data_IF_355632384773
#
_entry.id   IF_355632384773
#
_cell.length_a   1.000
_cell.length_b   1.000
_cell.length_c   1.000
_cell.angle_alpha   90.00
_cell.angle_beta   90.00
_cell.angle_gamma   90.00
#
_symmetry.space_group_name_H-M   'P 1'
#
loop_
_entity.id
_entity.type
_entity.pdbx_description
1 polymer ?
#
# COMPACT_ATOMS: atom_id res chain seq x y z
N UNK A 1 -56.14 -60.81 17.58
CA UNK A 1 -55.79 -59.72 18.48
C UNK A 1 -53.97 -59.75 17.38
N UNK A 2 -53.13 -60.77 18.36
CA UNK A 2 -52.08 -60.53 18.41
C UNK A 2 -51.13 -60.62 17.08
N UNK A 3 -51.87 -60.75 16.15
CA UNK A 3 -51.31 -61.18 14.25
C UNK A 3 -51.18 -59.67 13.66
N UNK A 4 -52.66 -59.22 14.44
CA UNK A 4 -52.31 -57.64 13.75
C UNK A 4 -51.91 -56.51 14.33
N UNK A 5 -51.96 -56.34 15.46
CA UNK A 5 -50.63 -55.67 16.37
C UNK A 5 -49.21 -56.17 15.77
N UNK A 6 -48.85 -57.53 15.66
CA UNK A 6 -47.31 -57.90 15.17
C UNK A 6 -47.41 -56.95 13.93
N UNK A 7 -48.15 -57.19 13.03
CA UNK A 7 -48.32 -56.24 11.50
C UNK A 7 -48.11 -55.21 11.62
N UNK A 8 -48.94 -54.50 12.61
CA UNK A 8 -48.93 -53.00 12.75
C UNK A 8 -47.70 -52.12 13.16
N UNK A 9 -47.12 -53.36 14.01
CA UNK A 9 -45.37 -53.23 14.69
C UNK A 9 -44.53 -53.35 13.22
N UNK A 10 -44.58 -54.62 12.77
CA UNK A 10 -43.88 -54.54 11.56
C UNK A 10 -43.99 -53.67 10.78
N UNK A 11 -45.12 -52.79 10.49
CA UNK A 11 -45.43 -51.41 9.58
C UNK A 11 -44.76 -50.58 10.13
N UNK A 12 -45.18 -50.17 11.53
CA UNK A 12 -44.51 -49.01 12.17
C UNK A 12 -42.83 -49.01 11.43
N UNK A 13 -42.17 -50.12 11.64
CA UNK A 13 -40.84 -50.77 11.92
C UNK A 13 -40.22 -50.00 10.46
N UNK A 14 -41.13 -50.34 9.69
CA UNK A 14 -40.71 -50.20 7.83
C UNK A 14 -41.25 -48.29 7.43
N UNK A 15 -41.57 -47.91 8.39
CA UNK A 15 -41.80 -46.10 8.10
C UNK A 15 -40.77 -45.34 9.06
N UNK A 16 -40.33 -46.10 9.76
CA UNK A 16 -39.10 -45.37 10.53
C UNK A 16 -37.80 -45.05 9.62
N UNK A 17 -37.77 -46.61 8.45
CA UNK A 17 -36.55 -46.44 7.83
C UNK A 17 -36.29 -45.29 7.05
N UNK A 18 -37.13 -44.40 6.49
CA UNK A 18 -36.55 -43.04 5.82
C UNK A 18 -35.84 -41.96 6.40
N UNK A 19 -34.56 -42.36 6.11
CA UNK A 19 -33.46 -41.38 6.34
C UNK A 19 -33.61 -39.84 5.00
N UNK A 20 -34.39 -38.74 6.34
CA UNK A 20 -34.52 -37.92 5.70
C UNK A 20 -33.55 -36.66 5.93
N UNK A 21 -33.14 -35.97 5.06
CA UNK A 21 -31.80 -34.96 4.82
C UNK A 21 -31.68 -33.89 4.27
N UNK A 22 -31.17 -32.65 4.69
CA UNK A 22 -31.84 -31.27 4.29
C UNK A 22 -30.67 -30.72 4.02
N UNK A 23 -30.13 -30.29 2.73
CA UNK A 23 -29.28 -29.83 2.53
C UNK A 23 -29.68 -27.88 2.60
N UNK A 24 -28.48 -27.60 2.81
CA UNK A 24 -28.70 -26.27 3.84
C UNK A 24 -28.80 -25.46 2.16
N UNK A 25 -28.94 -23.90 2.20
CA UNK A 25 -29.46 -22.95 1.39
C UNK A 25 -27.12 -22.90 1.68
N UNK A 26 -26.47 -22.57 0.47
CA UNK A 26 -25.00 -22.39 0.26
C UNK A 26 -24.02 -23.83 0.55
N UNK A 27 -24.86 -24.39 0.73
CA UNK A 27 -24.18 -25.55 0.54
C UNK A 27 -24.27 -26.85 -0.96
N UNK A 28 -23.45 -27.85 -0.86
CA UNK A 28 -23.76 -28.95 -1.61
C UNK A 28 -24.28 -30.06 -1.09
N UNK A 29 -25.15 -30.81 -1.94
CA UNK A 29 -25.13 -32.57 -0.72
C UNK A 29 -24.26 -33.27 -1.89
N UNK A 30 -23.68 -34.50 -1.25
CA UNK A 30 -22.69 -35.27 -1.48
C UNK A 30 -23.43 -36.47 -1.38
N UNK A 31 -23.87 -37.44 -2.23
CA UNK A 31 -24.94 -38.71 -1.94
C UNK A 31 -23.70 -39.95 -1.86
N UNK A 32 -23.24 -40.53 -0.58
CA UNK A 32 -22.55 -41.32 0.08
C UNK A 32 -23.37 -42.63 -0.02
N UNK A 33 -23.00 -43.42 -1.23
CA UNK A 33 -23.51 -44.97 -1.02
C UNK A 33 -22.31 -45.95 -0.45
N UNK A 34 -22.90 -46.83 0.34
CA UNK A 34 -21.61 -47.84 0.42
C UNK A 34 -20.05 -46.97 0.66
N UNK A 35 -20.10 -46.27 0.66
CA UNK A 35 -18.99 -45.27 0.92
C UNK A 35 -18.35 -44.75 -0.57
N UNK A 36 -19.17 -45.25 -1.86
CA UNK A 36 -19.02 -44.01 -2.96
C UNK A 36 -19.64 -43.06 -2.78
N UNK A 37 -18.93 -42.18 -3.44
CA UNK A 37 -19.99 -41.29 -3.83
C UNK A 37 -20.50 -41.03 -5.72
N UNK A 38 -21.90 -41.18 -5.08
CA UNK A 38 -23.02 -41.25 -6.55
C UNK A 38 -23.41 -40.15 -7.36
N UNK A 39 -23.56 -39.64 -8.13
CA UNK A 39 -24.59 -39.18 -9.39
C UNK A 39 -23.59 -37.86 -8.87
N UNK A 40 -24.56 -36.59 -9.17
CA UNK A 40 -24.33 -35.25 -9.11
C UNK A 40 -24.19 -34.36 -7.65
N UNK A 41 -23.56 -33.53 -7.37
CA UNK A 41 -23.86 -32.94 -6.22
C UNK A 41 -25.28 -32.25 -6.46
N UNK A 42 -26.14 -32.66 -4.73
CA UNK A 42 -27.32 -32.16 -4.85
C UNK A 42 -27.50 -30.65 -4.26
N UNK A 43 -28.36 -30.46 -5.11
CA UNK A 43 -29.00 -28.50 -4.79
C UNK A 43 -29.46 -28.91 -3.25
N UNK A 44 -29.74 -27.42 -2.81
CA UNK A 44 -30.09 -27.11 -1.71
C UNK A 44 -32.05 -28.11 -1.55
N UNK A 45 -32.34 -28.70 -0.62
CA UNK A 45 -33.66 -29.29 -0.54
C UNK A 45 -33.79 -29.98 0.47
N UNK A 46 -34.59 -30.93 0.82
CA UNK A 46 -35.29 -32.05 1.29
C UNK A 46 -35.09 -33.36 0.48
N UNK A 47 -34.27 -34.14 0.74
CA UNK A 47 -33.94 -35.31 0.11
C UNK A 47 -34.07 -36.79 0.91
N UNK A 48 -34.51 -37.95 0.18
CA UNK A 48 -35.14 -39.34 1.02
C UNK A 48 -33.72 -40.28 0.49
N UNK A 49 -33.45 -40.59 1.70
CA UNK A 49 -32.56 -41.54 1.74
C UNK A 49 -32.89 -42.93 2.31
N UNK A 50 -32.13 -43.97 1.69
CA UNK A 50 -32.05 -45.04 2.58
C UNK A 50 -30.92 -45.02 3.77
N UNK A 51 -31.38 -44.81 5.63
CA UNK A 51 -30.58 -44.64 6.40
C UNK A 51 -29.32 -45.91 6.60
N UNK A 52 -29.69 -46.51 5.92
CA UNK A 52 -28.35 -47.93 6.04
C UNK A 52 -27.20 -48.40 5.40
N UNK A 53 -27.37 -47.35 4.03
CA UNK A 53 -26.65 -47.42 3.17
C UNK A 53 -26.36 -46.38 2.45
N UNK A 54 -26.92 -45.16 2.57
CA UNK A 54 -26.42 -43.74 2.15
C UNK A 54 -26.71 -42.67 3.17
N UNK A 55 -25.63 -41.84 2.94
CA UNK A 55 -25.24 -41.03 4.00
C UNK A 55 -25.48 -39.60 2.66
N UNK A 56 -25.78 -38.31 3.35
CA UNK A 56 -25.52 -36.92 2.36
C UNK A 56 -24.64 -36.09 3.66
N UNK A 57 -23.54 -36.11 2.86
CA UNK A 57 -22.38 -34.94 3.49
C UNK A 57 -22.34 -33.65 2.66
N UNK A 58 -22.14 -32.70 3.59
CA UNK A 58 -22.30 -31.50 3.11
C UNK A 58 -21.14 -30.14 2.49
N UNK A 59 -20.76 -30.22 1.58
CA UNK A 59 -19.98 -28.99 1.53
C UNK A 59 -20.38 -27.80 1.49
N UNK A 60 -19.82 -26.54 1.93
CA UNK A 60 -19.97 -24.92 1.83
C UNK A 60 -19.52 -24.75 0.66
N UNK A 61 -20.65 -24.13 -0.33
CA UNK A 61 -20.17 -23.21 -1.17
C UNK A 61 -20.40 -21.72 -1.33
N UNK A 62 -20.24 -21.40 -0.36
CA UNK A 62 -20.26 -19.61 -0.20
C UNK A 62 -18.98 -19.30 -0.13
N UNK A 63 -18.90 -18.37 -0.46
CA UNK A 63 -17.26 -17.55 -0.24
C UNK A 63 -16.76 -17.61 0.97
N UNK A 64 -15.84 -18.33 1.38
CA UNK A 64 -15.03 -17.91 2.50
C UNK A 64 -14.02 -16.99 2.69
N UNK A 65 -13.17 -16.97 3.60
CA UNK A 65 -12.03 -15.80 3.62
C UNK A 65 -11.02 -16.77 4.51
N UNK A 66 -10.23 -16.47 4.25
CA UNK A 66 -8.95 -16.99 4.67
C UNK A 66 -7.73 -16.00 4.97
N UNK A 67 -7.39 -15.64 6.69
CA UNK A 67 -6.59 -14.59 6.80
C UNK A 67 -5.05 -15.69 6.41
N UNK A 68 -3.56 -15.11 6.39
CA UNK A 68 -2.68 -16.18 6.64
C UNK A 68 -1.24 -15.26 6.52
N UNK A 69 -0.34 -15.75 6.74
CA UNK A 69 1.00 -15.53 6.93
C UNK A 69 2.18 -16.27 6.34
N UNK A 70 2.69 -15.61 5.25
CA UNK A 70 3.79 -16.04 4.93
C UNK A 70 4.78 -15.98 5.06
N UNK A 71 6.05 -16.70 5.18
CA UNK A 71 7.50 -16.13 5.54
C UNK A 71 8.18 -16.71 4.08
N UNK A 72 8.50 -15.80 3.56
CA UNK A 72 9.27 -15.59 1.92
C UNK A 72 10.57 -14.89 1.94
N UNK A 73 10.94 -14.92 0.89
CA UNK A 73 12.36 -14.07 0.51
C UNK A 73 11.65 -13.17 -0.94
N UNK A 74 12.76 -12.10 -0.93
CA UNK A 74 12.79 -10.95 -1.97
C UNK A 74 13.77 -12.07 -3.65
N UNK A 75 13.54 -11.12 -4.15
CA UNK A 75 14.43 -11.52 -5.53
C UNK A 75 15.47 -10.98 -4.88
N UNK A 76 16.09 -10.02 -4.04
CA UNK A 76 17.21 -9.76 -3.28
C UNK A 76 17.80 -10.03 -1.78
N UNK A 77 16.71 -11.45 -2.02
CA UNK A 77 17.20 -12.32 -0.62
C UNK A 77 16.84 -11.88 0.53
N UNK A 78 16.04 -10.48 0.57
CA UNK A 78 15.88 -10.05 1.95
C UNK A 78 14.83 -10.81 2.22
N UNK A 79 14.61 -11.33 3.56
CA UNK A 79 13.30 -12.05 4.61
C UNK A 79 11.93 -11.00 4.93
N UNK A 80 10.81 -11.28 4.07
CA UNK A 80 9.86 -10.63 4.32
C UNK A 80 8.50 -11.57 5.53
N UNK A 81 7.79 -11.10 5.95
CA UNK A 81 6.75 -12.49 6.22
C UNK A 81 5.57 -11.32 5.95
N UNK A 82 4.93 -11.84 4.66
CA UNK A 82 3.69 -11.68 3.99
C UNK A 82 2.46 -11.57 4.87
N UNK A 83 1.62 -10.68 5.47
CA UNK A 83 -0.09 -10.69 5.62
C UNK A 83 -0.67 -10.72 4.81
N UNK A 84 -1.82 -11.85 4.46
CA UNK A 84 -2.77 -11.66 3.28
C UNK A 84 -4.04 -12.31 3.43
N UNK A 85 -5.32 -12.00 2.67
CA UNK A 85 -6.90 -12.21 2.78
C UNK A 85 -7.00 -12.28 1.47
N UNK A 86 -7.54 -13.74 1.50
CA UNK A 86 -8.33 -14.59 0.27
C UNK A 86 -9.56 -14.73 0.91
N UNK A 87 -10.26 -14.78 -0.71
CA UNK A 87 -11.80 -14.95 -0.59
C UNK A 87 -11.99 -15.69 -1.46
N UNK A 88 -12.50 -17.03 -1.18
CA UNK A 88 -12.56 -17.96 -2.70
C UNK A 88 -13.40 -18.98 -1.94
N UNK A 89 -13.76 -19.45 -3.35
CA UNK A 89 -15.58 -20.14 -3.18
C UNK A 89 -15.09 -21.55 -3.83
N UNK A 90 -15.09 -22.74 -3.54
CA UNK A 90 -15.83 -24.18 -4.25
C UNK A 90 -16.86 -23.95 -5.22
N UNK A 91 -16.33 -24.06 -6.51
CA UNK A 91 -17.48 -24.18 -7.53
C UNK A 91 -18.58 -25.59 -7.76
N UNK A 92 -19.77 -24.98 -7.60
CA UNK A 92 -20.95 -26.10 -6.74
C UNK A 92 -20.75 -27.66 -7.79
N UNK A 93 -20.51 -27.64 -9.18
CA UNK A 93 -19.76 -28.60 -10.33
C UNK A 93 -18.78 -29.13 -10.02
N UNK A 94 -17.74 -28.69 -9.22
CA UNK A 94 -16.80 -29.27 -8.73
C UNK A 94 -16.14 -30.13 -7.36
N UNK A 95 -17.88 -29.76 -6.07
CA UNK A 95 -17.97 -30.58 -4.77
C UNK A 95 -17.60 -31.87 -4.84
N UNK A 96 -18.32 -32.98 -5.62
CA UNK A 96 -18.04 -34.07 -6.07
C UNK A 96 -16.88 -34.59 -6.13
N UNK A 97 -16.17 -34.25 -7.19
CA UNK A 97 -14.72 -34.30 -7.57
C UNK A 97 -13.82 -34.25 -6.68
N UNK A 98 -14.03 -32.90 -5.40
CA UNK A 98 -13.21 -32.25 -4.90
C UNK A 98 -13.41 -33.46 -3.58
N UNK A 99 -14.33 -33.60 -2.90
CA UNK A 99 -14.58 -34.57 -2.52
C UNK A 99 -14.15 -35.79 -2.19
N UNK A 100 -14.18 -36.40 -3.42
CA UNK A 100 -13.56 -37.94 -4.05
C UNK A 100 -12.09 -37.58 -3.77
N UNK A 101 -11.90 -36.81 -3.82
CA UNK A 101 -9.89 -36.61 -4.97
C UNK A 101 -9.08 -35.76 -3.34
N UNK A 102 -10.00 -35.38 -2.55
CA UNK A 102 -9.51 -34.40 -1.53
C UNK A 102 -9.99 -34.44 0.09
N UNK A 103 -11.54 -34.87 0.21
CA UNK A 103 -12.51 -34.83 1.11
C UNK A 103 -12.96 -33.52 1.74
N UNK A 104 -13.32 -33.19 2.78
CA UNK A 104 -14.18 -32.47 3.63
C UNK A 104 -13.16 -31.25 3.86
N UNK A 105 -12.40 -31.34 4.14
CA UNK A 105 -10.66 -30.49 4.50
C UNK A 105 -10.05 -29.90 3.25
N UNK A 106 -10.77 -29.85 2.48
CA UNK A 106 -10.50 -29.79 0.72
C UNK A 106 -9.46 -28.11 1.02
N UNK A 107 -9.88 -27.14 2.14
CA UNK A 107 -9.21 -25.83 2.14
C UNK A 107 -7.78 -25.94 2.29
N UNK A 108 -8.06 -26.51 3.67
CA UNK A 108 -6.63 -26.86 4.06
C UNK A 108 -5.61 -27.64 3.55
N UNK A 109 -6.21 -28.61 2.63
CA UNK A 109 -5.15 -29.60 1.63
C UNK A 109 -5.20 -29.26 0.16
N UNK A 110 -6.21 -28.30 -0.30
CA UNK A 110 -5.68 -27.68 -1.78
C UNK A 110 -5.46 -26.40 -1.90
N UNK A 111 -6.23 -25.19 -0.94
CA UNK A 111 -6.15 -24.38 -1.28
C UNK A 111 -4.47 -23.49 -1.00
N UNK A 112 -4.77 -23.68 0.68
CA UNK A 112 -3.29 -22.77 1.34
C UNK A 112 -2.15 -23.54 0.61
N UNK A 113 -1.61 -24.62 0.25
CA UNK A 113 -0.64 -24.61 -0.03
C UNK A 113 -0.23 -23.92 -1.78
N UNK A 114 -1.02 -24.19 -2.50
CA UNK A 114 -1.45 -23.45 -3.67
C UNK A 114 -0.93 -21.88 -3.35
N UNK A 115 -1.85 -21.37 -2.69
CA UNK A 115 -1.86 -19.85 -2.77
C UNK A 115 -0.50 -19.69 -1.87
N UNK A 116 0.05 -20.08 -0.51
CA UNK A 116 1.54 -20.24 -0.60
C UNK A 116 2.71 -20.54 -0.95
N UNK A 117 2.42 -21.43 -2.34
CA UNK A 117 3.71 -21.08 -3.48
C UNK A 117 3.23 -20.15 -4.43
N UNK A 118 2.47 -19.84 -4.38
CA UNK A 118 2.07 -18.95 -5.74
C UNK A 118 2.98 -17.79 -5.57
N UNK A 119 2.42 -17.11 -4.33
CA UNK A 119 2.76 -15.90 -3.17
C UNK A 119 4.25 -16.07 -3.17
N UNK A 120 5.04 -17.19 -2.52
CA UNK A 120 6.36 -17.59 -2.51
C UNK A 120 6.81 -17.18 -4.06
N UNK A 121 6.52 -17.65 -5.12
CA UNK A 121 6.98 -17.57 -6.44
C UNK A 121 6.52 -16.06 -6.83
N UNK A 122 6.11 -15.29 -6.89
CA UNK A 122 5.58 -14.04 -7.07
C UNK A 122 6.08 -13.07 -6.37
N UNK A 123 6.52 -13.23 -5.16
CA UNK A 123 7.13 -12.26 -4.33
C UNK A 123 8.76 -12.54 -4.55
N UNK A 124 9.26 -13.67 -4.90
CA UNK A 124 10.52 -14.30 -5.35
C UNK A 124 10.87 -13.03 -6.76
N UNK A 125 10.18 -13.03 -7.46
CA UNK A 125 10.25 -11.78 -8.62
C UNK A 125 10.59 -10.34 -8.16
N UNK A 126 10.13 -9.39 -7.28
CA UNK A 126 10.36 -8.21 -6.60
C UNK A 126 11.31 -8.37 -5.72
N UNK A 127 12.12 -7.07 -6.01
CA UNK A 127 12.99 -6.82 -5.14
C UNK A 127 12.28 -5.75 -3.81
N UNK A 128 12.74 -6.23 -2.43
CA UNK A 128 11.61 -5.43 -1.39
C UNK A 128 12.08 -4.04 -1.20
N UNK A 129 12.43 -2.98 -1.92
CA UNK A 129 12.32 -1.62 -2.19
C UNK A 129 10.79 -1.55 -3.23
N UNK A 130 11.01 -2.60 -4.29
CA UNK A 130 9.87 -2.36 -5.36
C UNK A 130 8.54 -2.67 -5.14
N UNK A 131 8.76 -4.09 -3.55
CA UNK A 131 7.42 -4.39 -3.40
C UNK A 131 6.50 -3.52 -2.83
N UNK A 132 7.00 -2.72 -1.54
CA UNK A 132 6.98 -1.76 -1.38
C UNK A 132 6.33 -0.53 -1.89
N UNK A 133 7.15 -0.42 -2.96
CA UNK A 133 6.69 1.00 -3.56
C UNK A 133 5.36 0.66 -4.61
N UNK A 134 5.56 -0.55 -5.39
CA UNK A 134 4.34 -0.93 -5.98
C UNK A 134 3.51 -1.80 -5.95
N UNK A 135 3.30 -2.24 -4.26
CA UNK A 135 2.07 -3.33 -3.31
C UNK A 135 1.61 -3.72 -4.07
N UNK A 136 0.46 -2.84 -4.56
CA UNK A 136 -1.02 -2.85 -5.66
C UNK A 136 -0.39 -3.82 -6.84
N UNK A 137 0.60 -3.26 -7.54
CA UNK A 137 0.63 -4.18 -8.89
C UNK A 137 1.04 -5.85 -8.13
N UNK A 138 1.90 -5.93 -7.16
CA UNK A 138 2.75 -7.13 -6.81
C UNK A 138 1.08 -8.03 -6.70
N UNK A 139 0.59 -7.26 -5.61
CA UNK A 139 -1.04 -8.25 -5.31
C UNK A 139 -1.58 -8.16 -6.48
N UNK A 140 -1.97 -7.43 -7.31
CA UNK A 140 -2.52 -8.17 -9.01
C UNK A 140 -2.02 -9.20 -9.09
N UNK A 141 -0.78 -9.36 -9.72
CA UNK A 141 0.04 -10.27 -10.10
C UNK A 141 0.05 -12.02 -9.38
N UNK A 142 -0.59 -11.23 -7.88
CA UNK A 142 -0.27 -12.79 -7.38
C UNK A 142 -1.89 -13.33 -7.19
N UNK A 143 -2.75 -12.03 -7.37
CA UNK A 143 -4.38 -12.57 -7.71
C UNK A 143 -4.54 -13.49 -8.75
N UNK A 144 -3.38 -12.81 -9.41
CA UNK A 144 -3.26 -13.44 -10.68
C UNK A 144 -2.97 -15.13 -11.32
N UNK A 145 -1.84 -15.51 -10.59
CA UNK A 145 -1.76 -16.07 -10.55
C UNK A 145 -2.42 -17.31 -9.81
N UNK A 146 -2.82 -16.91 -8.44
CA UNK A 146 -3.37 -17.55 -7.75
C UNK A 146 -5.29 -18.09 -7.92
N UNK A 147 -5.42 -16.95 -9.14
CA UNK A 147 -6.41 -17.46 -9.36
C UNK A 147 -6.59 -18.61 -10.86
N UNK A 148 -5.26 -18.52 -11.44
CA UNK A 148 -5.25 -19.25 -13.06
C UNK A 148 -5.22 -21.00 -12.14
N UNK A 149 -4.45 -20.93 -10.77
CA UNK A 149 -3.98 -22.22 -9.92
C UNK A 149 -4.79 -22.51 -9.80
N UNK A 150 -5.70 -22.25 -8.94
CA UNK A 150 -7.09 -22.54 -8.08
C UNK A 150 -8.02 -22.80 -9.16
N UNK A 151 -8.58 -21.82 -10.12
CA UNK A 151 -9.51 -22.21 -11.05
C UNK A 151 -9.40 -23.56 -12.01
N UNK A 152 -7.91 -23.95 -12.62
CA UNK A 152 -7.96 -25.31 -12.34
C UNK A 152 -7.89 -26.71 -11.39
N UNK A 153 -8.40 -26.24 -10.26
CA UNK A 153 -8.67 -27.53 -9.13
C UNK A 153 -10.16 -26.54 -9.04
N UNK A 154 -10.89 -26.20 -9.69
CA UNK A 154 -12.68 -25.95 -8.97
C UNK A 154 -12.68 -24.69 -8.32
N UNK A 155 -11.95 -24.22 -7.50
CA UNK A 155 -11.74 -22.84 -6.64
C UNK A 155 -11.83 -21.81 -7.38
N UNK A 156 -12.99 -20.78 -6.96
CA UNK A 156 -12.81 -19.79 -7.43
C UNK A 156 -12.87 -18.45 -6.55
N UNK A 157 -11.66 -17.58 -7.61
CA UNK A 157 -10.89 -16.86 -5.97
C UNK A 157 -11.65 -15.18 -6.43
N UNK A 158 -12.25 -14.62 -5.50
CA UNK A 158 -13.11 -13.06 -5.77
C UNK A 158 -12.03 -12.06 -5.28
N UNK A 159 -11.19 -12.18 -4.32
CA UNK A 159 -10.08 -11.45 -4.20
C UNK A 159 -9.02 -11.83 -3.51
N UNK A 160 -7.94 -11.60 -4.14
CA UNK A 160 -6.33 -11.65 -2.99
C UNK A 160 -5.83 -10.27 -2.67
N UNK A 161 -5.71 -10.01 -1.23
CA UNK A 161 -5.42 -8.40 -0.35
C UNK A 161 -4.63 -8.76 0.51
N UNK A 162 -3.34 -8.23 -0.28
CA UNK A 162 -1.76 -8.21 0.63
C UNK A 162 -1.95 -6.87 1.66
N UNK A 163 -1.91 -7.63 2.84
CA UNK A 163 -2.57 -6.79 4.39
C UNK A 163 -1.42 -5.90 4.74
N UNK A 164 -0.18 -7.07 4.65
CA UNK A 164 1.08 -6.31 5.21
C UNK A 164 2.53 -7.02 4.48
N UNK A 165 3.26 -6.36 4.50
CA UNK A 165 4.54 -6.49 4.25
C UNK A 165 5.88 -6.52 5.25
N UNK A 166 6.18 -7.46 6.05
CA UNK A 166 7.05 -6.95 6.93
C UNK A 166 8.82 -7.50 6.93
N UNK A 167 9.76 -6.83 6.64
CA UNK A 167 11.07 -7.02 6.27
C UNK A 167 11.77 -7.26 7.74
N UNK A 168 12.62 -7.91 8.11
CA UNK A 168 13.54 -7.68 8.93
C UNK A 168 13.88 -6.86 9.52
N UNK A 169 14.42 -6.39 10.95
CA UNK A 169 15.00 -5.16 11.49
C UNK A 169 15.99 -4.70 10.72
N UNK A 170 16.76 -5.65 10.56
CA UNK A 170 18.45 -5.22 10.02
C UNK A 170 17.93 -4.29 8.34
N UNK A 171 17.12 -4.74 7.64
CA UNK A 171 17.17 -4.28 6.39
C UNK A 171 16.55 -3.45 6.47
N UNK A 172 15.33 -2.56 6.97
CA UNK A 172 14.59 -1.95 8.03
C UNK A 172 15.35 -0.67 7.59
N UNK A 173 16.71 -0.85 9.19
CA UNK A 173 17.37 -0.13 9.54
C UNK A 173 18.35 0.34 8.58
N UNK A 174 18.68 -0.60 7.32
CA UNK A 174 19.23 0.00 6.61
C UNK A 174 18.74 0.73 5.43
N UNK A 175 17.72 0.44 5.17
CA UNK A 175 16.94 1.30 4.12
C UNK A 175 16.65 2.98 4.64
N UNK A 176 16.60 3.07 6.13
CA UNK A 176 16.11 4.49 6.79
C UNK A 176 17.34 4.93 6.62
N UNK A 177 18.65 4.51 6.90
CA UNK A 177 19.64 5.01 6.49
C UNK A 177 20.39 5.64 5.42
N UNK A 178 20.02 4.71 4.29
CA UNK A 178 20.11 5.60 3.40
C UNK A 178 19.23 6.62 2.76
N UNK A 179 17.94 6.52 3.04
CA UNK A 179 17.22 7.35 2.96
C UNK A 179 17.37 8.71 3.65
N UNK A 180 17.81 8.90 4.81
CA UNK A 180 18.38 10.06 5.41
C UNK A 180 19.82 10.42 5.14
N UNK A 181 20.75 9.52 4.69
CA UNK A 181 21.82 9.74 3.73
C UNK A 181 21.29 10.57 2.56
N UNK A 182 20.44 10.47 1.65
CA UNK A 182 20.21 10.51 0.14
C UNK A 182 19.56 12.02 0.69
N UNK A 183 18.22 12.19 2.17
CA UNK A 183 17.91 13.38 1.76
C UNK A 183 18.97 14.23 2.46
N UNK A 184 20.18 13.74 3.27
CA UNK A 184 20.81 14.87 3.66
C UNK A 184 22.24 15.56 2.56
N UNK A 185 22.13 14.49 1.62
CA UNK A 185 22.97 14.89 0.45
C UNK A 185 22.36 16.23 -0.43
N UNK A 186 20.64 15.78 -1.09
CA UNK A 186 20.22 16.75 -1.25
C UNK A 186 20.03 17.99 -0.64
N UNK A 187 19.73 17.73 0.94
CA UNK A 187 19.60 18.78 1.51
C UNK A 187 21.14 20.17 1.82
N UNK A 188 22.28 19.41 1.62
CA UNK A 188 23.57 19.73 1.24
C UNK A 188 23.54 20.31 0.11
N UNK A 189 23.40 19.57 -1.46
CA UNK A 189 22.85 20.42 -2.71
C UNK A 189 22.40 21.63 -2.75
N UNK A 190 21.02 21.32 -2.05
CA UNK A 190 19.96 22.80 -2.25
C UNK A 190 20.81 23.84 -1.39
N UNK A 191 21.61 23.76 -0.05
CA UNK A 191 22.09 24.24 0.37
C UNK A 191 23.07 25.25 -0.39
N UNK A 192 24.24 24.23 -1.07
CA UNK A 192 25.39 25.18 -1.78
C UNK A 192 24.56 25.71 -3.14
N UNK A 193 23.26 25.61 -3.63
CA UNK A 193 22.62 26.27 -4.58
C UNK A 193 22.25 27.80 -3.90
N UNK A 194 21.86 27.74 -2.71
CA UNK A 194 21.14 28.54 -1.81
C UNK A 194 22.16 29.72 -1.87
N UNK A 195 23.50 29.15 -1.34
CA UNK A 195 24.56 29.99 -1.31
C UNK A 195 25.03 30.54 -2.63
N UNK A 196 25.27 29.50 -3.18
CA UNK A 196 25.56 30.47 -4.60
C UNK A 196 24.65 31.54 -5.13
N UNK A 197 23.18 31.63 -4.89
CA UNK A 197 22.29 32.57 -5.64
C UNK A 197 22.28 33.67 -4.10
N UNK A 198 22.66 33.60 -2.73
CA UNK A 198 23.39 34.82 -2.16
C UNK A 198 24.34 35.24 -2.51
N UNK A 199 25.23 35.15 -2.90
CA UNK A 199 26.57 35.69 -3.69
C UNK A 199 26.45 36.42 -4.78
N UNK A 200 25.71 35.38 -5.75
CA UNK A 200 25.46 36.37 -7.24
C UNK A 200 24.84 37.46 -6.63
N UNK A 201 23.40 37.47 -5.55
CA UNK A 201 23.05 38.40 -5.81
C UNK A 201 24.03 39.64 -4.60
N UNK A 202 24.62 39.18 -3.86
CA UNK A 202 25.07 40.09 -3.07
C UNK A 202 26.12 40.77 -4.03
N UNK A 203 26.75 40.44 -5.24
CA UNK A 203 27.86 40.31 -6.29
C UNK A 203 26.67 41.78 -7.06
N UNK A 204 25.79 40.96 -7.38
CA UNK A 204 24.86 42.25 -8.11
C UNK A 204 24.78 43.78 -7.45
N UNK A 205 24.17 43.81 -6.30
CA UNK A 205 24.27 44.56 -4.83
C UNK A 205 25.18 45.78 -5.16
N UNK A 206 26.64 44.74 -4.75
CA UNK A 206 27.50 45.39 -5.13
C UNK A 206 28.02 46.48 -6.27
N UNK A 207 27.90 45.88 -7.37
CA UNK A 207 27.92 46.42 -8.45
C UNK A 207 26.51 47.04 -9.07
N UNK A 208 25.60 46.92 -8.50
CA UNK A 208 24.76 48.34 -8.42
C UNK A 208 25.18 49.29 -7.82
N UNK A 209 25.36 49.17 -6.63
CA UNK A 209 25.68 50.18 -5.77
C UNK A 209 27.21 50.75 -6.05
N UNK A 210 28.06 50.39 -6.55
CA UNK A 210 29.44 50.92 -7.40
C UNK A 210 29.09 51.84 -8.45
N UNK A 211 27.79 51.14 -9.15
CA UNK A 211 27.41 52.14 -10.68
C UNK A 211 26.46 53.20 -10.21
N UNK A 212 25.76 53.44 -9.10
CA UNK A 212 24.53 54.15 -8.63
C UNK A 212 25.72 55.17 -8.25
N UNK A 213 26.55 55.12 -7.19
CA UNK A 213 27.77 56.21 -6.62
C UNK A 213 28.70 56.70 -7.72
N UNK A 214 28.88 55.99 -9.31
CA UNK A 214 29.69 56.05 -9.95
C UNK A 214 28.70 57.33 -11.06
N UNK A 215 27.71 57.22 -11.12
CA UNK A 215 26.49 58.14 -11.58
C UNK A 215 26.25 58.98 -10.96
N UNK A 216 26.19 59.01 -9.66
CA UNK A 216 25.95 60.10 -8.79
C UNK A 216 27.16 61.04 -8.81
N UNK A 217 28.86 60.39 -8.80
CA UNK A 217 29.96 61.30 -8.96
C UNK A 217 29.62 62.09 -10.28
N UNK A 218 29.74 61.70 -11.23
CA UNK A 218 29.58 61.96 -12.67
C UNK A 218 28.30 63.62 -12.57
N UNK A 219 27.06 63.21 -11.82
CA UNK A 219 26.09 64.15 -11.94
C UNK A 219 26.17 65.33 -11.12
N UNK A 220 27.10 65.22 -9.97
CA UNK A 220 27.81 66.05 -8.59
C UNK A 220 28.79 66.99 -9.70
N UNK A 221 29.45 65.93 -10.47
CA UNK A 221 31.12 66.68 -11.35
C UNK A 221 30.19 67.79 -12.48
N UNK A 222 29.25 67.78 -12.79
CA UNK A 222 28.77 68.09 -13.67
C UNK A 222 27.79 68.96 -13.88
N UNK A 223 27.28 69.16 -12.39
CA UNK A 223 26.23 70.04 -11.53
C UNK A 223 26.77 70.34 -10.12
N UNK A 224 27.53 71.51 -9.90
CA UNK A 224 28.32 71.97 -8.73
C UNK A 224 27.10 72.45 -7.89
N UNK A 225 25.72 73.36 -8.57
CA UNK A 225 24.65 73.65 -7.15
C UNK A 225 24.00 72.10 -6.64
N UNK A 226 23.82 70.49 -7.58
CA UNK A 226 23.83 69.73 -6.99
C UNK A 226 24.21 69.39 -5.27
N UNK A 227 25.34 69.53 -5.48
CA UNK A 227 26.09 69.45 -4.04
C UNK A 227 25.59 70.17 -2.75
N UNK A 228 25.78 71.66 -3.05
CA UNK A 228 24.80 72.64 -2.36
C UNK A 228 23.59 72.37 -2.02
N UNK A 229 22.72 71.60 -2.83
CA UNK A 229 21.28 71.75 -2.68
C UNK A 229 21.28 69.96 -1.88
N UNK A 230 21.96 69.02 -2.13
CA UNK A 230 22.05 67.50 -1.01
C UNK A 230 22.70 67.94 0.30
N UNK A 231 23.72 68.83 0.60
CA UNK A 231 24.50 69.49 1.78
C UNK A 231 23.03 70.12 2.32
N UNK A 232 22.06 70.42 1.93
CA UNK A 232 21.34 71.32 2.19
C UNK A 232 19.92 70.34 3.02
N UNK A 233 20.07 69.38 2.21
CA UNK A 233 18.61 68.19 2.16
C UNK A 233 19.44 67.58 3.58
N UNK A 234 20.61 66.99 3.69
CA UNK A 234 21.20 66.24 4.69
C UNK A 234 21.44 67.00 6.16
N UNK A 235 21.20 68.26 6.06
CA UNK A 235 21.19 69.07 7.26
C UNK A 235 20.24 68.78 7.60
N UNK A 236 20.60 68.37 9.47
CA UNK A 236 19.57 67.72 10.13
C UNK A 236 19.34 69.19 11.29
N UNK A 237 20.02 70.61 10.66
CA UNK A 237 19.79 71.71 10.99
C UNK A 237 20.15 72.05 12.42
N UNK A 238 20.97 71.55 12.88
CA UNK A 238 22.24 71.63 14.01
C UNK A 238 23.41 72.23 13.26
N UNK A 239 23.82 73.47 13.75
CA UNK A 239 25.45 73.81 13.56
C UNK A 239 26.12 73.07 14.20
N UNK A 240 27.46 72.91 13.64
CA UNK A 240 28.67 71.98 14.57
C UNK A 240 29.09 73.15 15.24
N UNK A 241 29.23 72.80 16.69
CA UNK A 241 29.14 73.39 17.79
C UNK A 241 30.99 73.81 18.41
N UNK A 242 31.74 73.29 17.07
CA UNK A 242 33.13 73.34 17.01
C UNK A 242 33.63 73.30 15.45
N UNK A 243 33.83 74.68 15.26
CA UNK A 243 34.94 74.92 13.62
C UNK A 243 36.01 75.85 14.44
N UNK A 244 37.17 75.08 14.21
CA UNK A 244 38.54 75.21 14.48
C UNK A 244 38.78 75.94 12.78
N UNK A 245 38.74 76.94 12.97
CA UNK A 245 39.25 77.20 11.87
C UNK A 245 38.05 78.05 10.79
N UNK A 246 38.26 79.29 10.26
CA UNK A 246 37.50 80.45 10.00
C UNK A 246 36.61 80.18 8.25
N UNK A 247 36.23 79.25 7.90
CA UNK A 247 35.24 78.85 6.78
C UNK A 247 34.64 77.62 6.91
N UNK A 248 33.73 77.77 6.90
CA UNK A 248 32.07 76.71 6.93
C UNK A 248 32.41 76.04 5.86
N UNK A 249 32.16 75.01 5.31
CA UNK A 249 32.28 74.04 3.91
C UNK A 249 31.17 74.52 3.54
N UNK A 250 30.89 75.05 2.58
CA UNK A 250 29.63 75.10 1.64
C UNK A 250 28.66 76.26 1.98
N UNK A 251 29.09 77.34 2.91
CA UNK A 251 28.17 78.65 2.82
C UNK A 251 29.48 79.78 2.64
N UNK A 252 29.38 80.04 1.15
CA UNK A 252 30.34 81.70 1.04
C UNK A 252 28.59 82.44 1.46
N UNK A 253 29.49 83.26 2.79
CA UNK A 253 28.59 84.66 3.09
C UNK A 253 29.51 85.76 2.01
N UNK A 254 28.02 86.29 1.51
CA UNK A 254 28.92 87.63 0.43
C UNK A 254 29.60 88.71 1.79
N UNK A 255 30.40 88.92 1.18
CA UNK A 255 30.99 90.14 1.73
C UNK A 255 30.12 91.46 2.52
N UNK A 256 29.83 91.61 3.42
CA UNK A 256 29.33 92.94 4.13
C UNK A 256 30.24 94.14 3.19
N UNK A 257 29.51 95.04 2.63
CA UNK A 257 30.04 96.64 2.05
C UNK A 257 29.61 96.92 3.14
#
# INVERSE_FOLDING_TARGET
MKLKITALMLLVITLSGCGVHTVETGHRGIKVSFGQVEGEPLTEGLYFTDPFTTTIEQMDIRTLRWDGKAATHTKDVQSATITFSLNYALRPEMVGTTYKTVGENWANTLVEPVVLQDLKDEIAKWDAVDLVASRQIASDHIQAAVMSDLGKKGVTVSGFFLTDVEFSGGFTASIERKVIAAQDALAAQNKTEQVKQEQAQELLRAQTAAQSMKIRADALSQNPKLVEWEAVQKWNGVLPQYSMGGTLPFIQMPAAH
#
